data_IF_234627116857
#
_entry.id   IF_234627116857
#
_cell.length_a   1.000
_cell.length_b   1.000
_cell.length_c   1.000
_cell.angle_alpha   90.00
_cell.angle_beta   90.00
_cell.angle_gamma   90.00
#
_symmetry.space_group_name_H-M   'P 1'
#
loop_
_entity.id
_entity.type
_entity.pdbx_description
1 polymer ?
#
# COMPACT_ATOMS: atom_id res chain seq x y z
N UNK A 1 3.72 0.67 4.81
CA UNK A 1 3.72 -0.31 6.18
C UNK A 1 3.12 -1.67 5.35
N UNK A 2 3.68 -2.50 5.54
CA UNK A 2 3.14 -4.12 5.30
C UNK A 2 2.22 -4.55 6.28
N UNK A 3 0.90 -5.03 5.46
CA UNK A 3 -0.19 -6.17 6.69
C UNK A 3 -0.19 -7.16 6.41
N UNK A 4 -0.05 -7.63 7.51
CA UNK A 4 0.02 -9.17 7.45
C UNK A 4 -1.29 -9.78 7.65
N UNK A 5 -1.49 -11.12 6.92
CA UNK A 5 -2.81 -11.87 7.09
C UNK A 5 -2.35 -13.08 7.08
N UNK A 6 -2.94 -13.95 8.32
CA UNK A 6 -2.79 -15.16 8.74
C UNK A 6 -3.76 -15.97 7.69
N UNK A 7 -3.32 -17.05 6.90
CA UNK A 7 -4.93 -18.02 6.74
C UNK A 7 -4.12 -20.07 7.02
N UNK A 8 -5.07 -20.23 7.55
CA UNK A 8 -4.87 -22.02 8.05
C UNK A 8 -4.94 -23.09 6.90
N UNK A 9 -4.54 -23.94 6.97
CA UNK A 9 -4.38 -24.72 5.74
C UNK A 9 -4.14 -25.82 6.43
N UNK A 10 -4.76 -27.19 6.23
CA UNK A 10 -4.79 -28.54 6.57
C UNK A 10 -3.42 -28.79 6.27
N UNK A 11 -2.84 -29.92 7.55
CA UNK A 11 -1.30 -30.00 7.45
C UNK A 11 -0.75 -30.65 6.41
N UNK A 12 -1.75 -31.78 6.09
CA UNK A 12 -1.16 -32.62 5.02
C UNK A 12 -1.14 -31.86 3.32
N UNK A 13 -2.21 -30.98 3.07
CA UNK A 13 -2.41 -30.35 1.85
C UNK A 13 -1.39 -29.10 1.93
N UNK A 14 -0.82 -28.60 3.10
CA UNK A 14 0.20 -27.80 3.50
C UNK A 14 1.83 -28.67 2.74
N UNK A 15 2.17 -30.18 3.58
CA UNK A 15 3.18 -30.34 3.04
C UNK A 15 3.08 -31.02 2.01
N UNK A 16 2.44 -31.20 0.96
CA UNK A 16 1.93 -31.94 -0.24
C UNK A 16 2.66 -30.83 -0.99
N UNK A 17 1.71 -29.64 -0.51
CA UNK A 17 2.13 -28.38 -1.87
C UNK A 17 3.71 -27.68 -1.47
N UNK A 18 4.10 -27.98 0.21
CA UNK A 18 5.81 -27.15 -0.09
C UNK A 18 6.63 -27.92 -0.53
N UNK A 19 6.28 -29.34 -0.68
CA UNK A 19 7.00 -30.36 -1.36
C UNK A 19 7.04 -30.69 -2.98
N UNK A 20 6.33 -30.10 -3.70
CA UNK A 20 5.74 -30.34 -5.14
C UNK A 20 6.14 -28.56 -5.29
N UNK A 21 6.40 -27.29 -4.48
CA UNK A 21 6.86 -26.35 -5.06
C UNK A 21 8.11 -26.11 -4.92
N UNK A 22 8.74 -27.06 -3.93
CA UNK A 22 10.11 -27.43 -3.53
C UNK A 22 10.88 -27.60 -4.96
N UNK A 23 10.21 -28.56 -5.03
CA UNK A 23 10.43 -29.42 -6.71
C UNK A 23 10.56 -28.56 -7.70
N UNK A 24 9.65 -27.38 -7.73
CA UNK A 24 10.13 -26.09 -8.76
C UNK A 24 10.87 -25.11 -8.59
N UNK A 25 11.95 -25.29 -7.29
CA UNK A 25 12.44 -23.98 -6.62
C UNK A 25 11.45 -22.78 -6.31
N UNK A 26 10.48 -23.07 -6.39
CA UNK A 26 9.57 -22.05 -5.94
C UNK A 26 9.10 -21.97 -4.34
N UNK A 27 8.98 -20.98 -3.90
CA UNK A 27 8.60 -21.08 -2.29
C UNK A 27 7.49 -20.52 -2.06
N UNK A 28 6.48 -21.26 -1.23
CA UNK A 28 4.98 -20.48 -1.17
C UNK A 28 4.70 -19.17 -0.77
N UNK A 29 5.50 -18.73 -0.05
CA UNK A 29 5.73 -17.64 0.13
C UNK A 29 5.51 -16.62 -0.89
N UNK A 30 6.28 -16.60 -2.03
CA UNK A 30 6.10 -16.02 -3.20
C UNK A 30 5.29 -15.99 -4.00
N UNK A 31 4.81 -17.17 -4.10
CA UNK A 31 3.57 -17.40 -4.81
C UNK A 31 2.39 -16.76 -4.00
N UNK A 32 2.22 -17.03 -2.60
CA UNK A 32 1.70 -15.89 -2.25
C UNK A 32 1.09 -14.36 -2.63
N UNK A 33 2.84 -14.03 -2.17
CA UNK A 33 2.66 -12.70 -2.39
C UNK A 33 2.50 -11.88 -3.62
N UNK A 34 2.64 -13.07 -4.52
CA UNK A 34 2.51 -12.77 -5.91
C UNK A 34 0.36 -13.08 -6.30
N UNK A 35 0.60 -13.80 -5.68
CA UNK A 35 -1.38 -13.92 -5.54
C UNK A 35 -2.19 -12.62 -4.93
N UNK A 36 -1.25 -12.44 -4.10
CA UNK A 36 -2.17 -10.95 -3.65
C UNK A 36 -1.73 -9.98 -4.42
N UNK A 37 -0.83 -9.85 -4.84
CA UNK A 37 -1.11 -8.66 -5.74
C UNK A 37 -1.87 -8.55 -6.93
N UNK A 38 -1.96 -9.97 -7.65
CA UNK A 38 -2.63 -10.00 -8.53
C UNK A 38 -4.11 -9.82 -8.14
N UNK A 39 -4.77 -10.12 -7.16
CA UNK A 39 -5.94 -10.22 -6.15
C UNK A 39 -5.92 -9.03 -6.16
N UNK A 40 -5.09 -8.19 -5.78
CA UNK A 40 -4.86 -6.15 -5.66
C UNK A 40 -5.51 -5.81 -6.81
N UNK A 41 -5.07 -6.37 -7.64
CA UNK A 41 -5.13 -5.99 -9.11
C UNK A 41 -6.48 -6.22 -10.13
N UNK A 42 -6.99 -7.37 -9.97
CA UNK A 42 -8.45 -8.18 -10.51
C UNK A 42 -9.63 -7.54 -9.62
N UNK A 43 -9.11 -7.66 -8.19
CA UNK A 43 -10.32 -7.04 -7.42
C UNK A 43 -10.47 -5.05 -7.08
N UNK A 44 -9.26 -4.56 -7.35
CA UNK A 44 -9.18 -3.17 -7.12
C UNK A 44 -9.43 -2.45 -8.41
N UNK A 45 -10.42 -1.63 -8.39
CA UNK A 45 -10.96 -0.90 -10.25
C UNK A 45 -9.47 0.14 -9.77
N UNK A 46 -9.10 0.35 -11.69
CA UNK A 46 -7.78 1.08 -11.77
C UNK A 46 -8.08 2.54 -11.20
N UNK A 47 -8.89 3.05 -10.98
CA UNK A 47 -9.12 4.18 -10.35
C UNK A 47 -8.73 4.33 -8.79
N UNK A 48 -8.88 3.62 -8.54
CA UNK A 48 -8.86 3.61 -6.61
C UNK A 48 -7.35 3.02 -6.95
N UNK A 49 -6.71 1.96 -7.55
CA UNK A 49 -5.48 1.84 -7.01
C UNK A 49 -4.44 2.88 -7.96
N UNK A 50 -4.87 3.78 -8.25
CA UNK A 50 -3.88 5.50 -8.98
C UNK A 50 -4.21 6.27 -8.03
N UNK A 51 -5.52 6.45 -7.19
CA UNK A 51 -5.78 7.03 -5.91
C UNK A 51 -4.82 6.58 -4.92
N UNK A 52 -4.47 5.20 -4.78
CA UNK A 52 -3.43 5.00 -3.89
C UNK A 52 -2.06 5.24 -3.87
N UNK A 53 -1.70 4.43 -5.02
CA UNK A 53 -0.53 5.06 -5.97
C UNK A 53 -0.37 6.96 -5.49
N UNK A 54 -0.89 7.95 -5.97
CA UNK A 54 -0.59 8.81 -5.85
C UNK A 54 -0.88 9.58 -4.07
N UNK A 55 -1.82 8.73 -3.55
CA UNK A 55 -1.77 9.12 -1.42
C UNK A 55 -0.35 8.12 -1.21
N UNK A 56 0.12 7.89 -1.79
CA UNK A 56 1.56 7.11 -1.39
C UNK A 56 2.58 8.31 -1.64
N UNK A 57 2.51 8.67 -3.18
CA UNK A 57 3.66 9.41 -3.53
C UNK A 57 3.71 10.99 -3.00
N UNK A 58 2.89 11.49 -2.11
CA UNK A 58 2.82 12.75 -1.52
C UNK A 58 3.78 12.89 -0.29
N UNK A 59 4.46 13.07 -0.78
CA UNK A 59 5.49 14.06 0.33
C UNK A 59 4.96 14.62 0.99
N UNK A 60 5.27 15.14 2.17
CA UNK A 60 4.85 16.07 2.87
C UNK A 60 5.26 17.52 1.61
N UNK A 61 4.07 18.06 1.69
CA UNK A 61 4.65 19.80 1.40
C UNK A 61 5.58 20.02 1.87
N UNK A 62 6.46 20.26 1.41
CA UNK A 62 7.65 21.40 2.30
C UNK A 62 6.92 22.60 1.95
N UNK A 63 6.68 23.27 3.67
CA UNK A 63 6.29 24.60 3.87
C UNK A 63 7.62 25.34 3.08
N UNK A 64 7.20 25.97 1.90
CA UNK A 64 8.14 26.58 1.07
C UNK A 64 7.32 28.12 1.93
N UNK A 65 8.46 28.49 2.91
CA UNK A 65 8.28 29.95 3.77
C UNK A 65 8.73 30.62 2.38
N UNK A 66 7.60 32.04 1.90
CA UNK A 66 7.68 32.91 1.55
C UNK A 66 7.37 34.05 2.42
N UNK A 67 8.04 34.71 3.21
CA UNK A 67 7.93 36.06 3.56
C UNK A 67 7.76 36.99 2.51
N UNK A 68 6.08 37.69 2.42
CA UNK A 68 6.20 39.09 1.81
C UNK A 68 5.27 39.83 2.88
N UNK A 69 5.64 41.02 2.96
CA UNK A 69 4.35 41.23 3.45
C UNK A 69 3.22 42.39 2.89
N UNK A 70 2.03 42.59 3.42
CA UNK A 70 1.17 43.54 3.04
C UNK A 70 0.23 43.99 4.48
N UNK A 71 0.39 45.11 4.98
CA UNK A 71 -0.25 45.77 5.72
C UNK A 71 -1.72 46.32 5.73
N UNK A 72 -2.90 45.97 6.14
CA UNK A 72 -4.11 46.40 6.24
C UNK A 72 -4.45 46.95 7.70
N UNK A 73 -3.82 48.19 8.57
CA UNK A 73 -4.62 48.62 9.52
C UNK A 73 -5.85 48.88 9.65
N UNK A 74 -6.93 49.17 11.06
CA UNK A 74 -8.08 49.72 10.97
C UNK A 74 -9.39 49.01 11.55
N UNK A 75 -9.91 49.35 12.29
CA UNK A 75 -11.65 49.06 12.82
C UNK A 75 -12.13 48.07 13.13
N UNK A 76 -12.43 47.81 14.71
CA UNK A 76 -13.33 49.02 15.84
C UNK A 76 -12.77 48.61 17.01
N UNK A 77 -12.83 49.42 18.08
CA UNK A 77 -13.29 49.69 18.93
C UNK A 77 -14.69 49.05 19.86
N UNK A 78 -14.99 48.07 21.15
CA UNK A 78 -15.33 48.39 22.28
C UNK A 78 -15.19 48.35 23.58
#
# INVERSE_FOLDING_TARGET
>A
MKKSITVSVESEKLTALEMYLGQKNMKLSDELEKFAEQLYTKTVPQNVRDFIEMSATKKPPKKVKNETAVQSENYTES
#
